data_IF_433108366502
#
_entry.id   IF_433108366502
#
_cell.length_a   1.000
_cell.length_b   1.000
_cell.length_c   1.000
_cell.angle_alpha   90.00
_cell.angle_beta   90.00
_cell.angle_gamma   90.00
#
_symmetry.space_group_name_H-M   'P 1'
#
loop_
_entity.id
_entity.type
_entity.pdbx_description
1 polymer ?
#
# COMPACT_ATOMS: atom_id res chain seq x y z
N UNK A 1 6.98 -5.39 4.99
CA UNK A 1 8.65 -5.85 4.23
C UNK A 1 8.97 -5.88 2.98
N UNK A 2 9.04 -7.34 2.34
CA UNK A 2 8.86 -7.23 1.05
C UNK A 2 7.95 -6.10 0.05
N UNK A 3 7.06 -5.81 0.35
CA UNK A 3 6.41 -4.90 -0.41
C UNK A 3 7.15 -3.57 -0.19
N UNK A 4 7.48 -2.43 1.00
CA UNK A 4 8.43 -1.63 1.02
C UNK A 4 10.01 -2.16 0.21
N UNK A 5 10.25 -2.95 0.42
CA UNK A 5 11.71 -3.18 -0.62
C UNK A 5 11.11 -3.13 -1.51
N UNK A 6 10.24 -3.90 -2.87
CA UNK A 6 9.95 -3.56 -4.22
C UNK A 6 9.64 -1.53 -4.19
N UNK A 7 9.07 -0.83 -3.43
CA UNK A 7 9.05 0.26 -3.63
C UNK A 7 10.46 0.95 -3.75
N UNK A 8 11.07 0.79 -2.09
CA UNK A 8 12.57 1.27 -2.39
C UNK A 8 13.33 0.88 -3.66
N UNK A 9 13.54 -0.19 -3.78
CA UNK A 9 14.08 -0.76 -5.34
C UNK A 9 13.86 0.13 -6.69
N UNK A 10 12.83 0.58 -6.63
CA UNK A 10 12.21 1.72 -7.49
C UNK A 10 12.62 3.01 -7.71
N UNK A 11 12.45 3.47 -6.62
CA UNK A 11 12.54 4.56 -6.02
C UNK A 11 14.15 5.55 -6.61
N UNK A 12 15.58 4.62 -7.15
CA UNK A 12 16.73 5.54 -7.39
C UNK A 12 16.21 5.30 -8.51
N UNK A 13 15.36 4.77 -9.58
CA UNK A 13 15.06 4.69 -11.13
C UNK A 13 14.20 6.19 -11.19
N UNK A 14 13.83 6.90 -10.13
CA UNK A 14 12.55 7.94 -10.33
C UNK A 14 11.42 6.96 -10.46
N UNK A 15 11.29 6.10 -10.12
CA UNK A 15 10.06 5.36 -9.68
C UNK A 15 9.40 5.85 -8.50
N UNK A 16 7.84 6.27 -8.41
CA UNK A 16 7.26 6.16 -7.09
C UNK A 16 5.95 6.02 -7.82
N UNK A 17 5.08 4.88 -6.97
CA UNK A 17 4.05 4.01 -6.68
C UNK A 17 3.69 3.31 -5.70
N UNK A 18 2.43 3.05 -5.43
CA UNK A 18 1.92 1.98 -4.59
C UNK A 18 1.32 0.53 -4.90
N UNK A 19 1.56 -0.09 -3.94
CA UNK A 19 1.20 -1.37 -4.55
C UNK A 19 -0.01 -2.09 -3.31
N UNK A 20 -0.85 -3.04 -3.47
CA UNK A 20 -1.45 -3.83 -2.72
C UNK A 20 -1.33 -5.25 -3.18
N UNK A 21 -0.75 -5.75 -2.10
CA UNK A 21 -0.35 -7.46 -1.57
C UNK A 21 -0.91 -8.34 -0.73
N UNK A 22 -1.06 -9.59 -0.72
CA UNK A 22 -2.20 -10.13 -0.24
C UNK A 22 -0.85 -11.85 -0.35
N UNK A 23 -0.99 -12.30 0.77
CA UNK A 23 0.13 -13.85 1.33
C UNK A 23 -0.99 -14.68 0.88
N UNK A 24 -0.58 -15.74 0.95
CA UNK A 24 -1.53 -17.02 1.10
C UNK A 24 -2.19 -17.25 1.99
N UNK A 25 -1.79 -16.65 3.38
CA UNK A 25 -2.47 -16.81 4.33
C UNK A 25 -3.85 -15.73 4.47
N UNK A 26 -3.77 -14.94 3.39
CA UNK A 26 -4.23 -13.45 3.50
C UNK A 26 -4.39 -12.43 4.46
N UNK A 27 -3.05 -12.36 4.60
CA UNK A 27 -2.35 -10.76 5.82
C UNK A 27 -2.29 -10.53 4.41
N UNK A 28 -2.46 -8.98 4.39
CA UNK A 28 -2.61 -7.98 3.72
C UNK A 28 -1.61 -6.30 3.86
N UNK A 29 -0.89 -6.35 2.24
CA UNK A 29 -0.71 -4.89 2.92
C UNK A 29 -1.11 -3.22 1.33
N UNK A 30 -0.94 -2.05 1.95
CA UNK A 30 -1.46 -1.42 1.04
C UNK A 30 -0.15 -0.12 0.87
N UNK A 31 1.10 -0.56 1.10
CA UNK A 31 2.38 0.74 1.25
C UNK A 31 1.82 1.46 -0.19
N UNK A 32 1.78 2.91 0.21
CA UNK A 32 2.37 3.53 -1.22
C UNK A 32 3.54 4.95 -1.25
N UNK A 33 4.33 5.43 -2.15
CA UNK A 33 5.13 6.54 -1.85
C UNK A 33 4.76 7.77 -3.05
N UNK A 34 3.17 7.63 -3.68
CA UNK A 34 2.95 8.51 -4.49
C UNK A 34 2.33 9.39 -3.49
N UNK A 35 2.11 10.52 -3.69
CA UNK A 35 1.16 11.96 -3.06
C UNK A 35 -0.25 10.90 -2.93
N UNK A 36 -0.77 10.40 -2.94
CA UNK A 36 -2.17 9.60 -3.00
C UNK A 36 -2.03 8.58 -3.66
N UNK A 37 -2.78 7.53 -3.09
CA UNK A 37 -3.30 6.39 -3.22
C UNK A 37 -4.73 5.64 -2.70
N UNK A 38 -6.11 5.93 -3.82
CA UNK A 38 -7.03 5.32 -3.68
C UNK A 38 -6.93 3.62 -3.05
N UNK A 39 -7.31 3.02 -2.21
CA UNK A 39 -7.23 2.07 -1.33
C UNK A 39 -8.41 1.62 -0.92
N UNK A 40 -8.58 0.43 -0.60
CA UNK A 40 -9.73 -0.55 0.48
C UNK A 40 -9.34 -1.56 0.63
N UNK A 41 -9.73 -2.46 1.43
CA UNK A 41 -9.90 -3.91 1.65
C UNK A 41 -11.02 -4.61 1.76
N UNK A 42 -11.52 -5.55 1.97
CA UNK A 42 -12.36 -6.14 2.67
C UNK A 42 -11.97 -7.88 3.13
N UNK A 43 -11.91 -7.64 4.27
CA UNK A 43 -11.54 -8.90 5.00
C UNK A 43 -12.09 -9.26 6.51
N UNK A 44 -12.78 -10.43 6.01
CA UNK A 44 -13.62 -11.06 7.26
C UNK A 44 -14.21 -9.97 7.80
N UNK A 45 -15.66 -9.35 6.98
CA UNK A 45 -16.37 -8.73 7.80
C UNK A 45 -15.78 -7.04 7.81
N UNK A 46 -14.76 -7.12 8.05
CA UNK A 46 -14.35 -5.72 8.07
C UNK A 46 -14.05 -4.96 6.75
N UNK A 47 -14.29 -3.52 6.74
CA UNK A 47 -13.63 -2.39 5.56
C UNK A 47 -12.58 -2.11 5.52
N UNK A 48 -11.77 -1.66 4.88
CA UNK A 48 -10.77 -0.22 5.36
C UNK A 48 -10.56 0.24 3.97
N UNK A 49 -10.74 1.59 4.07
CA UNK A 49 -10.84 2.31 2.58
C UNK A 49 -9.90 3.51 2.99
N UNK A 50 -9.34 4.69 2.45
CA UNK A 50 -8.37 5.34 2.40
C UNK A 50 -7.64 5.98 1.17
N UNK A 51 -7.74 7.25 1.49
CA UNK A 51 -6.82 7.76 0.33
C UNK A 51 -5.57 8.70 1.23
N UNK A 52 -4.91 8.66 0.50
CA UNK A 52 -3.53 9.10 0.94
C UNK A 52 -2.87 8.73 2.27
N UNK A 53 -2.49 9.46 2.89
CA UNK A 53 -1.58 9.13 4.52
C UNK A 53 -3.15 9.07 5.29
N UNK A 54 -2.74 8.42 6.54
CA UNK A 54 -3.58 8.41 7.31
C UNK A 54 -3.29 9.44 8.17
N UNK A 55 -2.46 10.48 8.30
CA UNK A 55 -2.15 11.21 9.07
C UNK A 55 -2.15 12.84 8.73
N UNK A 56 -2.80 12.78 7.86
CA UNK A 56 -2.91 14.17 7.81
C UNK A 56 -4.08 15.08 7.80
N UNK A 57 -5.09 15.08 9.09
CA UNK A 57 -5.90 15.78 9.53
C UNK A 57 -5.90 17.67 9.94
#
# INVERSE_FOLDING_TARGET
KSAELVLDEVAPLGGRGGLIAVSSNGDYVMPFQTRLMYRGSWNGGRIEVGIGPQNEI
#
